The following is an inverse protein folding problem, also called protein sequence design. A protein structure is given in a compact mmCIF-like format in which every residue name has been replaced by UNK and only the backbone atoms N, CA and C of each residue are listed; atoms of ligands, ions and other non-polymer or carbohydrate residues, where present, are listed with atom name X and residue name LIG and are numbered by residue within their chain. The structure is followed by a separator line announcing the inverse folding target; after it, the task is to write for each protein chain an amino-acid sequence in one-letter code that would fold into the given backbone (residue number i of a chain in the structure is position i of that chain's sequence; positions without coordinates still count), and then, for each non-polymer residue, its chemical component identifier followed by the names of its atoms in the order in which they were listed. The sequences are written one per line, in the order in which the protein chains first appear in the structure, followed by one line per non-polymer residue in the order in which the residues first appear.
data_IF_222569249056
#
_entry.id   IF_222569249056
#
_cell.length_a   1.000
_cell.length_b   1.000
_cell.length_c   1.000
_cell.angle_alpha   90.00
_cell.angle_beta   90.00
_cell.angle_gamma   90.00
#
_symmetry.space_group_name_H-M   'P 1'
#
loop_
_entity.id
_entity.type
_entity.pdbx_description
1 polymer ?
#
# COMPACT_ATOMS: atom_id res chain seq x y z
N UNK A 1 1.75 -4.70 -18.60
CA UNK A 1 1.61 -6.10 -18.42
C UNK A 1 0.07 -6.17 -18.36
N UNK A 2 -0.94 -6.89 -19.01
CA UNK A 2 -2.26 -6.77 -19.11
C UNK A 2 -2.68 -8.55 -18.20
N UNK A 3 -3.31 -8.37 -16.79
CA UNK A 3 -3.50 -9.41 -15.83
C UNK A 3 -4.93 -9.80 -17.03
N UNK A 4 -5.04 -11.19 -17.18
CA UNK A 4 -6.22 -11.68 -17.76
C UNK A 4 -7.15 -12.29 -16.87
N UNK A 5 -7.68 -11.41 -15.99
CA UNK A 5 -8.58 -11.20 -14.90
C UNK A 5 -10.08 -10.36 -14.83
N UNK A 6 -11.34 -11.21 -14.58
CA UNK A 6 -12.25 -10.78 -14.59
C UNK A 6 -12.49 -9.94 -13.36
N UNK A 7 -13.75 -8.75 -13.52
CA UNK A 7 -13.73 -7.59 -12.52
C UNK A 7 -13.82 -8.21 -11.07
N UNK A 8 -14.56 -9.57 -10.75
CA UNK A 8 -14.72 -10.34 -9.94
C UNK A 8 -13.55 -10.51 -9.21
N UNK A 9 -12.05 -11.59 -10.12
CA UNK A 9 -11.10 -11.75 -9.63
C UNK A 9 -10.51 -10.49 -8.88
N UNK A 10 -10.84 -9.62 -10.15
CA UNK A 10 -9.44 -8.37 -9.77
C UNK A 10 -10.05 -8.07 -8.43
N UNK A 11 -10.94 -7.47 -7.88
CA UNK A 11 -11.74 -7.01 -6.30
C UNK A 11 -11.77 -8.23 -5.68
N UNK A 12 -11.85 -9.09 -6.08
CA UNK A 12 -11.75 -10.41 -4.77
C UNK A 12 -10.78 -10.29 -4.21
N UNK A 13 -9.48 -10.65 -5.36
CA UNK A 13 -7.85 -10.69 -4.46
C UNK A 13 -7.09 -9.43 -4.54
N UNK A 14 -7.64 -8.19 -4.74
CA UNK A 14 -6.72 -7.44 -4.26
C UNK A 14 -6.65 -7.09 -2.87
N UNK A 15 -5.40 -7.01 -2.27
CA UNK A 15 -5.30 -6.88 -0.91
C UNK A 15 -4.21 -5.93 -0.78
N UNK A 16 -4.00 -5.80 0.64
CA UNK A 16 -2.84 -4.82 1.19
C UNK A 16 -1.54 -6.08 0.87
N UNK A 17 -0.51 -6.06 -0.08
CA UNK A 17 0.61 -7.25 -0.19
C UNK A 17 1.54 -6.19 0.61
N UNK A 18 2.38 -6.97 1.61
CA UNK A 18 3.57 -6.20 2.22
C UNK A 18 4.63 -7.33 1.76
N UNK A 19 4.44 -8.40 2.77
CA UNK A 19 5.58 -9.34 2.47
C UNK A 19 5.85 -10.25 1.62
N UNK A 20 5.09 -10.00 0.11
CA UNK A 20 5.24 -10.89 -0.81
C UNK A 20 5.74 -9.94 -2.01
N UNK A 21 5.91 -8.44 -1.77
CA UNK A 21 6.44 -8.14 -2.49
C UNK A 21 7.97 -8.62 -3.41
N UNK A 22 8.41 -8.53 -4.40
CA UNK A 22 9.49 -8.65 -5.08
C UNK A 22 10.11 -7.47 -5.46
N UNK A 23 11.44 -6.90 -4.06
CA UNK A 23 11.86 -5.91 -3.94
C UNK A 23 12.98 -5.76 -4.99
N UNK A 24 13.57 -6.51 -5.72
CA UNK A 24 14.30 -6.51 -6.73
C UNK A 24 14.40 -6.38 -8.39
N UNK A 25 12.63 -7.08 -8.65
CA UNK A 25 11.94 -6.60 -9.94
C UNK A 25 11.47 -5.15 -9.85
N UNK A 26 12.48 -4.27 -10.54
CA UNK A 26 12.37 -3.31 -10.88
C UNK A 26 10.72 -3.03 -11.46
N UNK A 27 10.08 -1.89 -11.27
CA UNK A 27 8.70 -1.25 -11.84
C UNK A 27 9.00 -0.46 -12.99
N UNK A 28 8.99 -0.62 -14.38
CA UNK A 28 9.10 0.73 -14.99
C UNK A 28 8.18 1.99 -15.75
N UNK A 29 8.01 2.91 -15.73
CA UNK A 29 7.68 4.28 -15.41
C UNK A 29 6.37 4.10 -16.09
N UNK A 30 6.80 3.51 -17.18
CA UNK A 30 5.30 3.49 -18.16
C UNK A 30 3.93 2.68 -17.38
N UNK A 31 4.53 1.63 -16.74
CA UNK A 31 3.53 1.12 -16.20
C UNK A 31 2.69 1.81 -14.78
N UNK A 32 3.11 2.29 -14.54
CA UNK A 32 2.89 4.10 -12.98
C UNK A 32 2.07 4.09 -13.66
N UNK A 33 2.70 5.15 -15.08
CA UNK A 33 1.99 5.86 -16.07
C UNK A 33 0.63 5.77 -16.57
N UNK A 34 0.73 4.26 -17.21
CA UNK A 34 -0.83 3.39 -17.44
C UNK A 34 -1.59 3.28 -16.40
N UNK A 35 -1.39 3.35 -14.80
CA UNK A 35 -1.65 3.08 -13.70
C UNK A 35 -2.70 4.19 -13.21
N UNK A 36 -1.80 5.38 -13.30
CA UNK A 36 -2.57 7.24 -13.23
C UNK A 36 -3.52 7.18 -14.31
N UNK A 37 -3.54 6.85 -15.34
CA UNK A 37 -4.48 7.16 -16.80
C UNK A 37 -5.47 6.07 -16.08
N UNK A 38 -5.52 5.06 -15.34
CA UNK A 38 -6.79 4.22 -14.99
C UNK A 38 -7.76 5.04 -13.96
N UNK A 39 -6.55 5.76 -12.76
CA UNK A 39 -7.10 6.27 -11.77
C UNK A 39 -7.68 7.69 -12.30
N UNK A 40 -7.60 8.16 -13.05
CA UNK A 40 -8.11 9.77 -13.42
C UNK A 40 -9.53 9.20 -14.17
N UNK A 41 -10.12 8.24 -14.30
CA UNK A 41 -11.19 7.84 -14.60
C UNK A 41 -12.34 7.44 -13.19
N UNK A 42 -11.68 7.96 -12.18
CA UNK A 42 -12.65 8.18 -11.21
C UNK A 42 -13.78 9.36 -10.94
N UNK A 43 -14.34 9.44 -10.65
CA UNK A 43 -15.30 10.77 -10.41
C UNK A 43 -15.25 11.77 -9.37
N UNK A 44 -14.99 12.60 -9.92
CA UNK A 44 -15.03 13.95 -9.15
C UNK A 44 -16.38 14.85 -8.87
N UNK A 45 -16.68 15.13 -7.90
CA UNK A 45 -17.57 16.31 -7.46
C UNK A 45 -17.38 17.49 -7.89
N UNK A 46 -18.30 18.05 -9.30
CA UNK A 46 -17.82 19.20 -9.81
C UNK A 46 -16.94 19.08 -11.00
N UNK A 47 -16.46 17.78 -11.37
CA UNK A 47 -15.42 17.60 -11.93
C UNK A 47 -14.02 18.14 -11.49
N UNK A 48 -13.93 18.39 -10.47
CA UNK A 48 -12.92 19.23 -9.69
C UNK A 48 -11.25 18.54 -10.08
N UNK A 49 -11.33 16.82 -9.92
CA UNK A 49 -9.88 16.59 -10.46
C UNK A 49 -8.98 17.19 -9.27
N UNK A 50 -8.89 17.42 -8.12
CA UNK A 50 -7.83 17.96 -7.27
C UNK A 50 -6.88 17.23 -6.93
N UNK A 51 -6.37 16.04 -7.24
CA UNK A 51 -6.05 15.19 -7.27
C UNK A 51 -4.37 15.73 -7.83
N UNK A 52 -3.62 14.93 -6.88
CA UNK A 52 -1.63 15.22 -7.26
C UNK A 52 -1.27 13.99 -6.82
N UNK A 53 -0.15 13.50 -8.03
CA UNK A 53 0.47 12.50 -7.70
C UNK A 53 1.91 13.24 -7.77
N UNK A 54 2.70 12.38 -6.72
CA UNK A 54 4.12 12.62 -6.76
C UNK A 54 4.67 11.04 -6.96
N UNK A 55 5.31 11.09 -7.51
CA UNK A 55 6.19 9.92 -8.11
C UNK A 55 7.63 9.72 -7.28
N UNK A 56 8.54 9.07 -6.62
CA UNK A 56 9.30 9.09 -5.84
C UNK A 56 10.17 8.04 -6.24
N UNK A 57 10.99 8.20 -7.11
CA UNK A 57 12.38 7.40 -7.98
C UNK A 57 13.34 7.38 -6.88
N UNK A 58 14.26 8.31 -6.55
CA UNK A 58 15.15 8.79 -5.90
C UNK A 58 15.10 7.76 -4.51
N UNK A 59 16.37 6.90 -4.60
CA UNK A 59 16.04 6.10 -3.10
C UNK A 59 16.35 7.17 -1.91
N UNK A 60 17.02 7.97 -2.07
CA UNK A 60 17.54 9.16 -0.58
C UNK A 60 16.01 9.16 -0.13
N UNK A 61 15.71 10.23 -0.98
CA UNK A 61 14.33 10.35 -0.68
C UNK A 61 13.51 9.38 -0.25
N UNK A 62 12.77 8.10 -1.03
CA UNK A 62 12.49 6.94 -0.43
C UNK A 62 12.77 6.93 0.86
N UNK A 63 13.83 6.90 1.11
CA UNK A 63 14.33 6.61 2.46
C UNK A 63 13.83 7.42 3.42
N UNK A 64 14.62 8.86 2.92
CA UNK A 64 13.61 9.95 4.55
C UNK A 64 12.63 9.61 4.31
N UNK A 65 11.59 9.71 3.33
CA UNK A 65 9.92 9.25 3.23
C UNK A 65 9.84 8.03 4.54
N UNK A 66 10.42 6.70 4.45
CA UNK A 66 10.85 5.40 4.93
C UNK A 66 10.88 5.90 6.44
N UNK A 67 11.50 6.68 6.90
CA UNK A 67 12.29 6.67 8.10
C UNK A 67 11.26 8.01 9.02
N UNK A 68 10.46 8.80 8.20
CA UNK A 68 9.53 9.52 9.00
C UNK A 68 8.12 8.61 8.80
N UNK A 69 7.82 7.45 7.87
CA UNK A 69 6.55 6.69 8.16
C UNK A 69 7.05 5.85 9.53
N UNK A 70 8.46 5.46 9.58
CA UNK A 70 8.77 4.15 10.74
C UNK A 70 8.39 5.05 12.54
N UNK A 71 8.83 6.07 12.32
CA UNK A 71 8.89 6.81 13.25
C UNK A 71 7.18 7.18 14.12
N UNK A 72 6.16 7.69 12.87
CA UNK A 72 5.15 7.26 12.84
C UNK A 72 4.42 6.24 13.88
N UNK A 73 4.57 5.46 12.71
CA UNK A 73 4.08 4.36 12.85
C UNK A 73 4.57 3.45 14.38
N UNK A 74 5.40 3.37 14.89
CA UNK A 74 6.09 2.95 16.31
C UNK A 74 4.85 3.78 17.13
N UNK A 75 4.77 5.04 17.33
CA UNK A 75 3.84 5.89 17.63
C UNK A 75 1.92 4.95 17.05
N UNK A 76 1.59 5.02 16.18
CA UNK A 76 0.78 4.31 15.65
C UNK A 76 0.18 3.04 16.22
N UNK A 77 1.08 1.86 16.47
CA UNK A 77 1.32 0.82 16.26
C UNK A 77 1.35 0.01 18.27
N UNK A 78 2.00 1.40 19.04
CA UNK A 78 1.73 1.58 20.90
C UNK A 78 0.50 1.90 21.10
N UNK A 79 -0.32 2.50 20.41
CA UNK A 79 -2.37 2.82 20.35
C UNK A 79 -2.85 1.65 21.23
N UNK A 80 -4.17 1.12 21.39
CA UNK A 80 -4.69 0.51 22.17
C UNK A 80 -5.10 -0.14 20.71
N UNK A 81 -5.38 -1.25 20.38
CA UNK A 81 -5.79 -1.93 19.41
C UNK A 81 -7.40 -1.86 19.39
N UNK A 82 -7.59 -2.04 18.09
CA UNK A 82 -9.91 -2.05 18.26
C UNK A 82 -10.02 -3.45 19.07
N UNK A 83 -11.12 -3.28 19.79
CA UNK A 83 -11.64 -4.20 20.08
C UNK A 83 -12.53 -4.76 19.38
N UNK A 84 -12.49 -6.34 19.76
CA UNK A 84 -13.31 -6.82 18.80
C UNK A 84 -14.10 -7.73 19.96
N UNK A 85 -16.00 -8.31 18.82
CA UNK A 85 -16.76 -8.76 20.08
C UNK A 85 -15.89 -10.55 20.40
N UNK A 86 -16.14 -11.14 20.77
CA UNK A 86 -15.95 -12.55 21.36
C UNK A 86 -16.24 -13.21 20.21
N UNK A 87 -15.55 -14.27 19.81
CA UNK A 87 -15.88 -15.19 18.74
C UNK A 87 -15.29 -14.62 17.09
N UNK A 88 -14.82 -12.98 17.18
CA UNK A 88 -14.89 -12.41 15.95
C UNK A 88 -13.72 -13.19 15.46
N UNK A 89 -13.35 -14.03 14.08
CA UNK A 89 -12.39 -14.19 13.60
C UNK A 89 -11.10 -13.71 13.06
N UNK A 90 -11.48 -12.02 13.52
CA UNK A 90 -10.26 -10.77 12.88
C UNK A 90 -9.29 -11.18 14.40
N UNK A 91 -9.61 -11.39 15.66
CA UNK A 91 -8.78 -11.70 16.29
C UNK A 91 -7.89 -12.60 16.35
N UNK A 92 -8.36 -13.53 15.67
CA UNK A 92 -7.28 -15.08 15.11
C UNK A 92 -6.02 -14.41 14.13
N UNK A 93 -6.65 -13.20 12.95
CA UNK A 93 -5.53 -12.78 12.35
C UNK A 93 -4.91 -11.30 12.71
N UNK A 94 -5.57 -11.14 13.65
CA UNK A 94 -4.62 -9.64 13.78
C UNK A 94 -3.25 -9.95 14.12
N UNK A 95 -2.35 -10.76 14.68
CA UNK A 95 -0.85 -10.93 15.09
C UNK A 95 -0.49 -11.01 13.66
N UNK A 96 -1.07 -11.58 12.82
CA UNK A 96 -0.53 -11.74 11.25
C UNK A 96 -0.64 -10.50 10.38
N UNK A 97 -1.78 -9.26 10.96
CA UNK A 97 -1.87 -8.39 10.46
C UNK A 97 -1.28 -7.36 11.20
N UNK A 98 -0.55 -7.00 12.38
CA UNK A 98 0.56 -6.58 12.98
C UNK A 98 1.86 -6.77 12.17
N UNK A 99 2.33 -8.01 12.43
CA UNK A 99 3.42 -8.80 11.68
C UNK A 99 3.70 -8.20 9.98
N UNK A 100 1.99 -8.14 9.62
CA UNK A 100 2.50 -7.43 8.08
C UNK A 100 3.33 -6.14 8.00
N UNK A 101 1.99 -5.69 8.86
CA UNK A 101 1.99 -3.54 9.36
C UNK A 101 3.71 -3.27 9.65
N UNK A 102 3.97 -3.93 10.57
CA UNK A 102 5.77 -3.86 11.02
C UNK A 102 6.24 -4.34 10.04
N UNK A 103 6.33 -5.03 9.15
CA UNK A 103 6.93 -5.41 7.65
C UNK A 103 7.05 -4.38 6.97
N UNK A 104 6.28 -3.74 6.52
CA UNK A 104 5.99 -2.42 5.91
C UNK A 104 6.98 -1.16 6.27
N UNK A 105 6.53 -0.96 7.57
CA UNK A 105 7.54 0.05 8.26
C UNK A 105 8.64 -0.18 8.25
N UNK A 106 8.99 -1.37 7.87
CA UNK A 106 10.46 -1.56 7.97
C UNK A 106 11.78 -1.91 6.85
N UNK A 107 10.59 -2.20 5.65
CA UNK A 107 11.20 -2.59 4.60
C UNK A 107 10.51 -1.69 3.16
N UNK A 108 9.43 -0.48 3.59
CA UNK A 108 9.16 0.55 2.61
C UNK A 108 10.20 1.39 2.04
N UNK A 109 10.99 1.55 2.10
CA UNK A 109 12.26 2.62 1.85
C UNK A 109 12.65 1.54 0.53
N UNK A 110 12.85 -0.14 0.71
CA UNK A 110 12.87 -0.67 -0.62
C UNK A 110 11.94 -0.96 -1.83
N UNK A 111 10.61 -0.37 -1.95
CA UNK A 111 9.97 -0.24 -2.95
C UNK A 111 10.56 -0.53 -3.89
N UNK A 112 10.33 -0.91 -5.05
CA UNK A 112 10.73 -0.44 -6.62
C UNK A 112 9.75 0.50 -7.16
N UNK A 113 11.09 1.23 -7.85
CA UNK A 113 10.57 1.96 -9.00
C UNK A 113 11.70 1.90 -9.70
#
# INVERSE_FOLDING_TARGET
MKLNLTNDELLSTTRSVRKRLDFDRPVERAIVEECLNLALQAPTGGNSQGWHWIVVEDAGKRKAISDIYRENFKVYASLPGRKFAEGDQRIEQMPKVRDSAMFLADEMYRAPL
#
